data_IF_647373258122
#
_entry.id   IF_647373258122
#
_cell.length_a   1.000
_cell.length_b   1.000
_cell.length_c   1.000
_cell.angle_alpha   90.00
_cell.angle_beta   90.00
_cell.angle_gamma   90.00
#
_symmetry.space_group_name_H-M   'P 1'
#
loop_
_entity.id
_entity.type
_entity.pdbx_description
1 polymer ?
#
# COMPACT_ATOMS: atom_id res chain seq x y z
N UNK A 1 5.40 -10.33 11.40
CA UNK A 1 4.71 -10.61 10.37
C UNK A 1 6.21 -10.96 9.73
N UNK A 2 6.24 -11.69 8.75
CA UNK A 2 7.44 -12.08 7.64
C UNK A 2 7.81 -10.91 6.83
N UNK A 3 8.65 -10.74 6.19
CA UNK A 3 9.23 -10.34 4.76
C UNK A 3 8.33 -10.55 3.63
N UNK A 4 8.21 -11.71 3.03
CA UNK A 4 7.36 -12.42 2.37
C UNK A 4 6.40 -12.52 2.39
N UNK A 5 5.43 -12.20 3.34
CA UNK A 5 4.20 -12.14 3.39
C UNK A 5 3.69 -10.18 3.31
N UNK A 6 4.81 -9.78 3.69
CA UNK A 6 4.54 -8.43 3.49
C UNK A 6 4.71 -8.03 2.01
N UNK A 7 5.50 -8.37 1.32
CA UNK A 7 5.88 -8.12 0.13
C UNK A 7 4.55 -8.43 -0.39
N UNK A 8 3.88 -9.73 -0.77
CA UNK A 8 2.83 -10.31 -1.29
C UNK A 8 1.53 -9.45 -1.03
N UNK A 9 1.33 -8.84 0.31
CA UNK A 9 0.10 -7.74 0.64
C UNK A 9 1.06 -6.64 -0.48
N UNK A 10 1.87 -5.94 -0.73
CA UNK A 10 2.04 -4.86 -1.25
C UNK A 10 1.88 -5.17 -2.89
N UNK A 11 2.50 -6.21 -3.25
CA UNK A 11 2.03 -6.29 -4.52
C UNK A 11 0.48 -6.59 -5.51
N UNK A 12 0.06 -7.10 -4.20
CA UNK A 12 -1.67 -7.47 -4.59
C UNK A 12 -2.23 -6.05 -4.42
N UNK A 13 -1.75 -5.01 -3.58
CA UNK A 13 -2.21 -3.98 -3.64
C UNK A 13 -2.00 -3.01 -4.57
N UNK A 14 -1.15 -3.51 -5.09
CA UNK A 14 -0.21 -2.24 -6.32
C UNK A 14 -1.20 -2.78 -7.56
N UNK A 15 -1.33 -4.18 -7.35
CA UNK A 15 -2.13 -4.65 -8.79
C UNK A 15 -3.48 -4.68 -8.58
N UNK A 16 -4.05 -4.29 -7.53
CA UNK A 16 -5.77 -3.62 -7.46
C UNK A 16 -5.85 -2.26 -8.11
N UNK A 17 -4.95 -1.60 -7.07
CA UNK A 17 -5.08 0.02 -7.97
C UNK A 17 -5.06 0.38 -9.55
N UNK A 18 -3.54 -0.76 -9.88
CA UNK A 18 -3.39 -0.63 -11.38
C UNK A 18 -4.50 -1.40 -12.32
N UNK A 19 -5.21 -2.17 -11.73
CA UNK A 19 -6.47 -2.46 -12.46
C UNK A 19 -7.63 -1.56 -12.64
N UNK A 20 -7.90 -0.86 -10.86
CA UNK A 20 -8.84 0.19 -11.13
C UNK A 20 -8.10 1.65 -11.61
N UNK A 21 -6.99 1.76 -11.66
CA UNK A 21 -6.69 2.65 -12.74
C UNK A 21 -7.30 2.78 -14.01
N UNK A 22 -7.03 1.37 -14.46
CA UNK A 22 -7.21 1.21 -16.01
C UNK A 22 -8.98 1.29 -16.05
N UNK A 23 -9.34 0.68 -15.47
CA UNK A 23 -10.75 0.41 -15.38
C UNK A 23 -12.00 1.19 -15.25
N UNK A 24 -11.48 2.36 -14.34
CA UNK A 24 -12.59 3.18 -14.20
C UNK A 24 -11.67 4.99 -14.07
N UNK A 25 -10.74 4.88 -14.85
CA UNK A 25 -9.98 5.90 -15.60
C UNK A 25 -9.46 6.84 -14.09
N UNK A 26 -9.24 6.02 -12.92
CA UNK A 26 -8.82 6.96 -11.81
C UNK A 26 -7.18 7.32 -11.89
N UNK A 27 -6.92 8.18 -12.74
CA UNK A 27 -5.15 8.99 -12.80
C UNK A 27 -4.67 9.05 -11.99
N UNK A 28 -5.47 10.29 -10.53
CA UNK A 28 -4.85 10.06 -9.32
C UNK A 28 -4.50 8.98 -8.66
N UNK A 29 -4.36 7.85 -8.93
CA UNK A 29 -4.34 6.63 -7.89
C UNK A 29 -2.91 6.66 -8.21
N UNK A 30 -1.97 7.37 -9.22
CA UNK A 30 -0.37 6.86 -9.48
C UNK A 30 0.29 7.32 -8.54
N UNK A 31 0.44 8.43 -7.48
CA UNK A 31 1.13 8.36 -6.76
C UNK A 31 1.12 7.41 -5.23
N UNK A 32 -0.65 7.28 -5.31
CA UNK A 32 -0.28 6.08 -4.37
C UNK A 32 0.22 4.67 -4.49
N UNK A 33 0.40 4.07 -6.22
CA UNK A 33 0.87 3.18 -6.85
C UNK A 33 2.30 3.70 -6.34
N UNK A 34 3.18 4.52 -6.64
CA UNK A 34 4.14 5.36 -6.88
C UNK A 34 4.93 4.69 -5.33
N UNK A 35 4.19 5.39 -4.35
CA UNK A 35 4.63 5.23 -2.41
C UNK A 35 4.28 3.28 -2.62
N UNK A 36 3.65 2.67 -2.86
CA UNK A 36 3.59 0.94 -2.41
C UNK A 36 4.77 0.41 -3.35
N UNK A 37 5.04 1.07 -4.47
CA UNK A 37 6.43 0.59 -5.46
C UNK A 37 7.92 1.00 -4.67
N UNK A 38 7.82 1.91 -4.14
CA UNK A 38 8.81 2.44 -3.80
C UNK A 38 9.13 1.79 -2.15
N UNK A 39 7.86 1.41 -1.52
CA UNK A 39 7.95 0.43 -0.52
C UNK A 39 8.83 -0.94 -0.52
N UNK A 40 7.92 -1.30 -1.71
CA UNK A 40 8.17 -2.65 -2.20
C UNK A 40 9.80 -2.52 -2.46
N UNK A 41 10.39 -1.58 -3.01
CA UNK A 41 11.41 -1.57 -3.37
C UNK A 41 12.87 -1.12 -2.40
N UNK A 42 12.18 -0.69 -1.09
CA UNK A 42 13.06 -0.91 0.38
C UNK A 42 12.81 -1.93 0.65
N UNK A 43 11.72 -2.52 0.74
CA UNK A 43 11.69 -3.76 1.54
C UNK A 43 12.38 -5.05 1.17
N UNK A 44 12.36 -4.92 -0.14
CA UNK A 44 13.59 -5.67 -1.14
C UNK A 44 14.66 -6.01 -0.78
N UNK A 45 15.22 -4.33 -0.69
CA UNK A 45 16.20 -4.19 -0.31
C UNK A 45 16.97 -3.94 1.12
N UNK A 46 15.59 -4.31 2.19
CA UNK A 46 15.79 -4.54 3.64
C UNK A 46 16.45 -2.77 3.90
N UNK A 47 15.96 -1.69 3.30
CA UNK A 47 16.49 -0.32 3.48
C UNK A 47 14.40 0.30 3.99
N UNK A 48 13.98 -0.75 4.39
CA UNK A 48 12.57 -0.01 4.88
C UNK A 48 12.78 0.48 6.36
N UNK A 49 12.58 1.88 6.49
CA UNK A 49 13.12 2.34 8.24
C UNK A 49 11.67 2.93 8.12
N UNK A 50 10.82 3.05 7.31
CA UNK A 50 9.18 4.32 7.80
C UNK A 50 8.46 3.28 7.06
N UNK A 51 6.58 3.58 7.36
CA UNK A 51 6.08 3.15 6.96
C UNK A 51 5.56 4.26 6.00
N UNK A 52 6.02 4.18 4.79
CA UNK A 52 5.86 5.00 3.26
C UNK A 52 4.73 4.85 2.88
N UNK A 53 3.20 4.28 3.13
CA UNK A 53 2.04 3.91 2.64
C UNK A 53 1.22 4.48 3.77
N UNK A 54 1.55 4.97 4.92
CA UNK A 54 0.64 5.58 5.65
C UNK A 54 -0.44 6.33 5.69
N UNK A 55 -1.31 6.46 5.47
CA UNK A 55 -2.92 7.32 5.37
C UNK A 55 -3.61 7.00 3.81
N UNK A 56 -2.38 6.08 3.47
CA UNK A 56 -3.05 5.75 1.56
C UNK A 56 -4.27 5.19 1.56
N UNK A 57 -5.29 4.99 2.01
CA UNK A 57 -6.30 4.33 2.51
C UNK A 57 -7.66 5.70 2.91
N UNK A 58 -6.77 6.45 3.70
CA UNK A 58 -7.64 7.65 3.88
C UNK A 58 -7.33 9.15 2.34
N UNK A 59 -6.17 8.79 1.95
CA UNK A 59 -6.11 9.99 0.17
C UNK A 59 -6.74 9.25 -0.22
N UNK A 60 -6.71 7.73 -0.42
CA UNK A 60 -7.96 6.96 -1.76
C UNK A 60 -9.17 7.58 -1.67
N UNK A 61 -9.50 7.09 -0.01
CA UNK A 61 -10.95 7.72 0.38
C UNK A 61 -11.79 9.67 -0.02
N UNK A 62 -10.08 10.05 0.35
CA UNK A 62 -10.75 11.81 0.08
C UNK A 62 -11.04 11.82 -1.62
N UNK A 63 -9.76 11.07 -2.63
CA UNK A 63 -10.07 11.32 -4.12
C UNK A 63 -11.24 11.04 -4.54
N UNK A 64 -11.81 9.53 -4.07
CA UNK A 64 -12.73 8.49 -4.64
C UNK A 64 -14.00 8.24 -4.10
N UNK A 65 -14.28 8.97 -2.96
CA UNK A 65 -14.85 9.09 -2.02
C UNK A 65 -14.90 7.32 -1.09
N UNK A 66 -15.15 7.29 0.30
CA UNK A 66 -15.78 5.55 0.71
C UNK A 66 -17.24 4.72 0.23
N UNK A 67 -16.94 4.70 -0.81
CA UNK A 67 -17.83 3.64 -1.44
C UNK A 67 -16.98 2.31 -1.02
N UNK A 68 -18.34 0.99 -1.23
CA UNK A 68 -17.58 -0.67 -0.81
C UNK A 68 -16.88 -0.82 -2.00
N UNK A 69 -15.94 0.10 -2.49
CA UNK A 69 -14.90 -0.72 -2.81
C UNK A 69 -13.84 -1.17 -1.78
N UNK A 70 -12.89 -2.40 -2.09
CA UNK A 70 -12.36 -3.39 -1.30
C UNK A 70 -11.14 -2.37 -1.41
N UNK A 71 -10.58 -1.44 -1.83
CA UNK A 71 -9.34 -1.01 -2.18
C UNK A 71 -8.94 0.03 -0.81
N UNK A 72 -9.64 0.94 -0.57
CA UNK A 72 -9.45 1.41 1.37
C UNK A 72 -8.96 0.20 2.32
N UNK A 73 -9.70 -0.75 2.25
CA UNK A 73 -9.84 -2.00 3.15
C UNK A 73 -8.31 -2.81 3.20
N UNK A 74 -8.04 -2.67 1.42
CA UNK A 74 -6.48 -3.42 1.15
C UNK A 74 -5.52 -2.57 1.77
N UNK A 75 -5.78 -1.04 1.58
CA UNK A 75 -4.73 -0.60 2.04
C UNK A 75 -4.08 -0.47 3.28
N UNK A 76 -5.30 -0.09 4.20
CA UNK A 76 -5.44 -0.15 5.47
C UNK A 76 -5.00 -1.52 5.97
N UNK A 77 -4.87 -2.60 5.70
CA UNK A 77 -4.33 -3.86 6.00
C UNK A 77 -2.72 -3.38 5.91
N UNK A 78 -2.41 -3.35 4.37
CA UNK A 78 -0.97 -3.04 4.04
C UNK A 78 -0.39 -2.12 4.86
N UNK A 79 -1.02 -1.05 5.26
CA UNK A 79 -0.68 -0.13 6.18
C UNK A 79 -0.18 -0.64 7.74
N UNK A 80 -1.27 -1.48 8.26
CA UNK A 80 -1.40 -2.00 9.65
C UNK A 80 0.16 -2.81 9.54
N UNK A 81 0.10 -3.58 9.00
CA UNK A 81 0.80 -4.66 8.15
C UNK A 81 2.51 -4.19 8.52
N UNK A 82 2.82 -3.46 7.46
CA UNK A 82 3.93 -2.49 7.22
C UNK A 82 4.58 -1.61 8.31
N UNK A 83 3.93 -1.35 9.63
CA UNK A 83 3.58 -1.00 10.89
C UNK A 83 3.95 -2.09 11.79
N UNK A 84 3.82 -3.43 11.80
CA UNK A 84 3.57 -4.50 12.24
C UNK A 84 5.07 -5.17 12.01
N UNK A 85 5.39 -5.13 10.97
CA UNK A 85 6.77 -5.42 10.32
C UNK A 85 7.99 -4.38 11.23
N UNK A 86 7.31 -3.37 10.71
CA UNK A 86 8.93 -2.02 11.83
C UNK A 86 8.90 -2.18 12.75
N UNK A 87 8.02 -2.42 13.25
CA UNK A 87 7.34 -2.77 15.13
C UNK A 87 8.29 -4.28 15.62
N UNK A 88 8.43 -5.08 14.89
CA UNK A 88 9.13 -6.40 15.25
C UNK A 88 10.94 -6.48 14.65
N UNK A 89 11.24 -4.95 13.26
CA UNK A 89 12.76 -5.52 13.08
C UNK A 89 13.49 -4.12 13.40
N UNK A 90 12.88 -3.36 14.11
CA UNK A 90 13.44 -1.64 14.74
C UNK A 90 13.58 -1.80 16.24
N UNK A 91 13.63 -3.74 16.62
CA UNK A 91 13.69 -3.52 18.14
C UNK A 91 15.17 -4.53 18.15
#
# INVERSE_FOLDING_TARGET
MNKKELLLKIEHAIKLMKDEKVNKNKGKLQEIIDSFERAKIRLNNNELTFNAVRGAARIYADIYGYHTDIIPECLYDVEKRMDEFLKENTQ
#
